data_IF_053485940972
#
_entry.id   IF_053485940972
#
_cell.length_a   1.000
_cell.length_b   1.000
_cell.length_c   1.000
_cell.angle_alpha   90.00
_cell.angle_beta   90.00
_cell.angle_gamma   90.00
#
_symmetry.space_group_name_H-M   'P 1'
#
loop_
_entity.id
_entity.type
_entity.pdbx_description
1 polymer ?
#
# COMPACT_ATOMS: atom_id res chain seq x y z
N UNK A 1 30.37 -7.52 3.25
CA UNK A 1 29.20 -7.22 3.12
C UNK A 1 28.74 -6.06 3.58
N UNK A 2 28.19 -5.58 2.82
CA UNK A 2 27.24 -4.25 3.41
C UNK A 2 25.88 -4.80 4.18
N UNK A 3 26.62 -3.53 4.92
CA UNK A 3 25.20 -3.72 6.22
C UNK A 3 24.01 -3.85 5.71
N UNK A 4 22.93 -5.07 5.81
CA UNK A 4 21.60 -4.56 5.59
C UNK A 4 20.91 -3.47 6.45
N UNK A 5 19.93 -2.11 5.58
CA UNK A 5 19.63 -1.15 6.64
C UNK A 5 18.54 -1.41 6.46
N UNK A 6 17.78 -1.62 5.67
CA UNK A 6 16.54 -1.64 5.50
C UNK A 6 15.95 -3.50 6.76
N UNK A 7 14.69 -2.69 7.79
CA UNK A 7 14.12 -3.43 9.16
C UNK A 7 15.34 -3.21 10.07
N UNK A 8 16.39 -2.85 9.74
CA UNK A 8 17.11 -2.61 10.59
C UNK A 8 16.73 -2.17 12.03
N UNK A 9 17.65 -1.72 13.05
CA UNK A 9 17.06 -0.51 13.82
C UNK A 9 17.82 0.89 13.39
N UNK A 10 16.97 2.10 13.32
CA UNK A 10 17.77 3.45 12.93
C UNK A 10 18.74 3.18 13.86
N UNK A 11 20.16 4.16 13.15
CA UNK A 11 20.82 4.56 14.42
C UNK A 11 20.34 6.00 15.11
N UNK A 12 21.10 6.42 16.07
CA UNK A 12 20.51 7.93 16.71
C UNK A 12 20.36 9.15 15.05
N UNK A 13 19.49 9.68 15.52
CA UNK A 13 19.18 10.40 14.27
C UNK A 13 19.39 12.15 14.33
N UNK A 14 20.12 12.76 13.83
CA UNK A 14 20.68 13.89 13.63
C UNK A 14 19.20 15.27 13.44
N UNK A 15 19.35 16.00 13.85
CA UNK A 15 18.12 16.75 13.76
C UNK A 15 17.50 17.05 11.95
N UNK A 16 18.47 16.68 11.22
CA UNK A 16 18.24 16.88 9.83
C UNK A 16 17.57 15.71 9.29
N UNK A 17 17.86 14.51 9.71
CA UNK A 17 17.02 13.09 9.78
C UNK A 17 15.89 13.51 10.30
N UNK A 18 15.98 13.89 11.20
CA UNK A 18 14.17 14.03 12.09
C UNK A 18 13.22 14.32 11.08
N UNK A 19 13.92 15.99 10.43
CA UNK A 19 13.11 16.75 9.62
C UNK A 19 12.92 15.52 8.40
N UNK A 20 14.08 15.13 7.26
CA UNK A 20 13.41 14.63 6.40
C UNK A 20 12.86 13.49 6.78
N UNK A 21 12.73 12.81 7.85
CA UNK A 21 11.85 11.72 8.12
C UNK A 21 10.32 12.02 8.53
N UNK A 22 10.40 13.49 8.98
CA UNK A 22 8.76 13.68 9.30
C UNK A 22 8.37 14.18 7.70
N UNK A 23 8.62 15.19 6.82
CA UNK A 23 8.52 15.62 5.52
C UNK A 23 7.97 14.24 4.41
N UNK A 24 9.05 12.96 5.08
CA UNK A 24 8.83 11.62 4.68
C UNK A 24 7.44 11.13 4.74
N UNK A 25 6.65 11.24 6.11
CA UNK A 25 5.61 10.33 6.75
C UNK A 25 4.80 11.62 6.37
N UNK A 26 4.92 12.84 6.10
CA UNK A 26 3.41 14.20 5.58
C UNK A 26 3.70 13.74 4.23
N UNK A 27 4.35 13.34 3.55
CA UNK A 27 4.52 13.36 1.91
C UNK A 27 3.17 11.88 1.86
N UNK A 28 3.52 10.61 2.64
CA UNK A 28 2.42 9.37 2.30
C UNK A 28 1.28 9.38 2.92
N UNK A 29 1.50 10.43 3.91
CA UNK A 29 0.23 10.39 4.92
C UNK A 29 -0.82 11.45 4.44
N UNK A 30 -0.23 12.55 3.63
CA UNK A 30 -0.72 13.25 2.59
C UNK A 30 -1.18 13.38 1.28
N UNK A 31 -0.60 12.03 0.51
CA UNK A 31 -1.26 11.08 -0.70
C UNK A 31 -2.51 10.10 -0.71
N UNK A 32 -2.15 9.30 0.43
CA UNK A 32 -3.44 8.84 1.55
C UNK A 32 -4.86 9.36 1.85
N UNK A 33 -4.69 10.21 2.25
CA UNK A 33 -5.55 11.50 2.94
C UNK A 33 -6.22 12.31 1.43
N UNK A 34 -5.52 12.71 0.62
CA UNK A 34 -6.04 12.83 -0.94
C UNK A 34 -6.55 11.99 -1.46
N UNK A 35 -6.45 10.51 -1.85
CA UNK A 35 -7.02 9.68 -2.38
C UNK A 35 -8.68 9.10 -1.37
N UNK A 36 -8.31 9.09 -0.16
CA UNK A 36 -9.60 8.68 0.30
C UNK A 36 -10.55 10.08 0.45
N UNK A 37 -10.58 11.07 0.31
CA UNK A 37 -11.02 12.35 0.31
C UNK A 37 -11.33 12.99 -0.99
N UNK A 38 -10.77 12.05 -2.39
CA UNK A 38 -11.36 12.64 -3.94
C UNK A 38 -10.20 13.98 -3.91
N UNK A 39 -9.04 14.26 -3.11
CA UNK A 39 -8.18 15.47 -4.09
C UNK A 39 -7.27 14.98 -4.94
N UNK A 40 -7.57 15.00 -5.68
CA UNK A 40 -6.89 14.23 -6.85
C UNK A 40 -5.85 14.82 -7.47
N UNK A 41 -5.60 16.41 -7.74
CA UNK A 41 -5.03 17.17 -8.02
C UNK A 41 -3.53 17.00 -6.76
N UNK A 42 -3.95 17.23 -5.06
CA UNK A 42 -3.14 16.97 -4.59
C UNK A 42 -2.39 15.79 -4.80
N UNK A 43 -3.33 14.88 -4.70
CA UNK A 43 -2.97 13.17 -4.69
C UNK A 43 -1.63 13.00 -5.96
N UNK A 44 -1.64 13.75 -7.57
CA UNK A 44 -0.99 13.48 -8.62
C UNK A 44 -0.07 14.27 -8.06
N UNK A 45 0.60 14.99 -7.05
CA UNK A 45 1.93 16.29 -6.76
C UNK A 45 2.62 14.82 -5.74
N UNK A 46 2.31 14.21 -5.42
CA UNK A 46 2.81 13.47 -4.27
C UNK A 46 4.41 12.76 -5.43
N UNK A 47 3.94 12.14 -6.55
CA UNK A 47 4.67 11.46 -7.28
C UNK A 47 5.31 11.57 -8.29
N UNK A 48 6.48 11.07 -8.67
CA UNK A 48 7.61 11.40 -9.66
C UNK A 48 6.59 11.35 -10.74
N UNK A 49 7.45 11.09 -11.76
CA UNK A 49 6.77 11.10 -13.57
C UNK A 49 7.13 9.71 -13.81
N UNK A 50 8.30 8.81 -13.41
CA UNK A 50 8.52 7.69 -13.56
C UNK A 50 8.37 6.90 -12.74
N UNK A 51 7.21 7.02 -11.70
CA UNK A 51 6.52 6.47 -10.78
C UNK A 51 5.99 5.20 -11.13
N UNK A 52 6.38 3.94 -10.30
CA UNK A 52 5.33 3.16 -10.21
C UNK A 52 4.37 2.58 -9.42
N UNK A 53 3.14 2.19 -9.87
CA UNK A 53 2.70 1.79 -8.32
C UNK A 53 1.97 -0.02 -8.98
N UNK A 54 2.27 -0.91 -7.83
CA UNK A 54 2.27 -2.11 -8.11
C UNK A 54 0.54 -2.66 -6.98
N UNK A 55 -0.01 -2.34 -7.12
CA UNK A 55 -1.12 -3.12 -5.55
C UNK A 55 -2.55 -4.17 -6.30
N UNK A 56 -3.47 -4.37 -5.66
CA UNK A 56 -3.95 -5.75 -5.94
C UNK A 56 -5.03 -5.68 -7.53
N UNK A 57 -5.25 -3.99 -7.53
CA UNK A 57 -6.20 -3.92 -8.71
C UNK A 57 -5.61 -2.84 -9.61
N UNK A 58 -4.08 -2.41 -9.57
CA UNK A 58 -3.90 -1.66 -10.43
C UNK A 58 -2.09 -1.65 -10.46
N UNK A 59 -1.91 -1.87 -11.45
CA UNK A 59 -0.32 -1.63 -12.13
C UNK A 59 0.23 -0.47 -13.30
N UNK A 60 0.46 0.67 -12.95
CA UNK A 60 0.85 1.22 -14.02
C UNK A 60 1.54 2.35 -13.02
N UNK A 61 1.65 3.48 -13.75
CA UNK A 61 2.50 5.02 -13.26
C UNK A 61 1.47 5.92 -11.89
N UNK A 62 2.19 6.47 -11.45
CA UNK A 62 1.19 7.41 -10.30
C UNK A 62 0.14 8.38 -10.81
N UNK A 63 0.39 8.65 -12.13
CA UNK A 63 -0.60 9.69 -12.93
C UNK A 63 -1.88 8.27 -13.01
N UNK A 64 -1.70 7.33 -13.95
CA UNK A 64 -2.94 6.63 -14.14
C UNK A 64 -3.66 6.44 -12.64
N UNK A 65 -2.84 5.95 -12.04
CA UNK A 65 -3.26 5.58 -10.47
C UNK A 65 -4.24 6.67 -10.11
N UNK A 66 -4.06 7.93 -9.99
CA UNK A 66 -5.11 8.91 -9.80
C UNK A 66 -6.17 8.64 -10.90
N UNK A 67 -5.82 8.71 -11.96
CA UNK A 67 -7.00 8.97 -13.03
C UNK A 67 -7.83 7.04 -12.61
N UNK A 68 -7.12 6.41 -12.56
CA UNK A 68 -8.33 4.93 -12.09
C UNK A 68 -8.80 4.76 -10.61
N UNK A 69 -8.00 5.60 -10.00
CA UNK A 69 -8.58 6.06 -8.17
C UNK A 69 -9.91 7.12 -8.77
N UNK A 70 -9.79 8.17 -9.13
CA UNK A 70 -11.18 8.82 -9.11
C UNK A 70 -11.83 8.07 -10.32
N UNK A 71 -11.95 7.03 -11.20
CA UNK A 71 -12.73 6.44 -11.99
C UNK A 71 -13.11 5.39 -11.07
N UNK A 72 -12.87 4.95 -10.07
CA UNK A 72 -13.68 3.45 -9.04
C UNK A 72 -14.86 4.36 -8.39
N UNK A 73 -15.13 5.78 -8.02
CA UNK A 73 -16.02 6.08 -7.28
C UNK A 73 -16.25 5.41 -6.27
N UNK A 74 -15.62 5.06 -5.21
CA UNK A 74 -16.13 4.10 -4.40
C UNK A 74 -15.24 4.56 -3.07
N UNK A 75 -15.98 4.71 -1.86
CA UNK A 75 -15.60 5.02 -0.62
C UNK A 75 -14.62 3.84 -0.47
N UNK A 76 -13.30 3.83 0.00
CA UNK A 76 -12.69 2.78 0.57
C UNK A 76 -11.62 3.21 1.33
N UNK A 77 -11.58 3.74 2.58
CA UNK A 77 -10.90 4.27 3.60
C UNK A 77 -9.45 3.74 4.01
N UNK A 78 -8.76 4.15 4.49
CA UNK A 78 -7.41 3.68 4.99
C UNK A 78 -7.16 4.14 6.66
N UNK A 79 -7.13 3.02 7.11
CA UNK A 79 -6.90 3.38 8.75
C UNK A 79 -5.54 3.08 8.89
N UNK A 80 -4.82 3.98 9.38
CA UNK A 80 -3.76 4.42 9.64
C UNK A 80 -3.36 3.98 10.51
N UNK A 81 -2.12 3.44 10.99
CA UNK A 81 -1.49 2.83 12.35
C UNK A 81 -0.37 3.31 12.93
N UNK A 82 1.05 2.52 12.02
CA UNK A 82 2.33 3.69 12.31
C UNK A 82 2.82 3.43 10.87
N UNK A 83 3.78 4.39 11.04
CA UNK A 83 4.30 4.58 9.73
C UNK A 83 5.94 4.03 10.28
N UNK A 84 7.01 3.55 9.74
CA UNK A 84 8.07 3.43 10.04
C UNK A 84 8.64 3.98 8.32
N UNK A 85 10.50 4.71 8.95
CA UNK A 85 10.94 5.04 7.35
C UNK A 85 12.72 4.55 8.00
N UNK A 86 13.26 4.43 6.85
CA UNK A 86 14.53 3.73 6.40
C UNK A 86 14.72 4.44 5.51
N UNK A 87 16.19 5.71 5.78
CA UNK A 87 16.46 6.69 5.03
C UNK A 87 17.94 6.20 4.56
N UNK A 88 18.39 6.62 3.46
CA UNK A 88 19.83 6.81 3.05
C UNK A 88 20.34 7.64 2.03
N UNK A 89 20.14 8.86 2.31
CA UNK A 89 20.70 10.22 1.55
C UNK A 89 19.19 10.73 1.07
N UNK A 90 19.34 10.73 -0.05
CA UNK A 90 18.31 11.04 -1.17
C UNK A 90 17.20 10.07 -1.32
N UNK A 91 17.06 8.61 -0.62
CA UNK A 91 16.70 7.91 -0.59
C UNK A 91 15.48 7.15 0.90
N UNK A 92 14.32 6.95 0.22
CA UNK A 92 14.08 6.70 1.86
C UNK A 92 12.82 5.39 1.45
N UNK A 93 12.86 4.41 2.26
CA UNK A 93 11.77 3.48 2.26
C UNK A 93 11.05 3.86 3.41
N UNK A 94 9.32 4.19 3.30
CA UNK A 94 8.48 4.46 4.18
C UNK A 94 7.34 3.36 4.09
N UNK A 95 7.02 2.61 5.12
CA UNK A 95 6.45 1.51 5.44
C UNK A 95 5.16 2.05 6.26
N UNK A 96 3.57 1.84 5.90
CA UNK A 96 2.85 2.23 6.94
C UNK A 96 1.93 1.13 6.70
N UNK A 97 1.28 0.70 8.22
CA UNK A 97 0.67 0.04 8.36
C UNK A 97 -0.83 0.37 8.32
N UNK A 98 -1.41 -0.42 7.67
CA UNK A 98 -2.67 0.01 7.13
C UNK A 98 -4.01 -0.79 6.80
N UNK A 99 -4.96 -0.81 7.19
CA UNK A 99 -6.36 -1.66 6.99
C UNK A 99 -7.28 -0.87 5.90
N UNK A 100 -7.42 -1.12 4.94
CA UNK A 100 -8.11 -1.13 3.73
C UNK A 100 -10.19 -1.20 4.03
N UNK A 101 -10.65 -0.07 4.29
CA UNK A 101 -12.07 -0.83 4.52
C UNK A 101 -12.91 -0.31 3.46
N UNK A 102 -13.95 -1.17 3.12
CA UNK A 102 -15.17 -1.25 2.32
C UNK A 102 -16.06 -1.62 2.25
N UNK A 103 -17.34 -0.86 2.02
CA UNK A 103 -19.03 -1.83 1.98
C UNK A 103 -19.13 -2.02 1.06
N UNK A 104 -19.56 -3.47 0.82
CA UNK A 104 -20.52 -3.68 -0.70
C UNK A 104 -21.57 -4.52 -0.25
N UNK A 105 -22.20 -4.51 -1.16
CA UNK A 105 -23.57 -5.69 -1.02
C UNK A 105 -23.28 -6.72 -2.06
N UNK A 106 -23.36 -7.82 -1.65
CA UNK A 106 -23.21 -8.96 -2.13
C UNK A 106 -24.47 -9.38 -1.93
N UNK A 107 -25.30 -9.99 -3.09
CA UNK A 107 -26.43 -10.13 -3.31
C UNK A 107 -27.59 -10.14 -2.67
N UNK A 108 -27.92 -9.78 -1.39
CA UNK A 108 -29.08 -9.12 -0.67
C UNK A 108 -28.82 -8.74 0.76
N UNK A 109 -27.24 -8.87 0.93
CA UNK A 109 -26.28 -8.46 2.26
C UNK A 109 -25.29 -7.49 2.09
N UNK A 110 -25.35 -6.18 3.15
CA UNK A 110 -24.30 -5.13 2.99
C UNK A 110 -22.99 -6.31 3.69
N UNK A 111 -22.04 -6.16 3.34
CA UNK A 111 -20.33 -6.64 4.02
C UNK A 111 -19.75 -5.75 4.09
N UNK A 112 -19.03 -5.27 5.16
CA UNK A 112 -17.47 -5.12 5.29
C UNK A 112 -16.16 -5.94 5.29
N UNK A 113 -15.80 -5.23 4.56
CA UNK A 113 -14.22 -5.96 4.08
C UNK A 113 -13.77 -5.18 4.96
N UNK A 114 -12.28 -5.94 5.47
CA UNK A 114 -11.23 -5.25 5.85
C UNK A 114 -9.71 -5.78 5.45
N UNK A 115 -8.85 -5.28 4.74
CA UNK A 115 -7.50 -5.75 4.50
C UNK A 115 -6.73 -4.78 5.06
N UNK A 116 -5.90 -6.07 5.79
CA UNK A 116 -4.84 -5.82 6.63
C UNK A 116 -2.99 -5.68 5.59
N UNK A 117 -2.55 -4.50 5.63
CA UNK A 117 -1.55 -4.40 4.91
C UNK A 117 -0.46 -3.58 5.21
N UNK A 118 0.85 -4.00 4.85
CA UNK A 118 1.87 -2.57 4.75
C UNK A 118 1.88 -2.00 3.46
N UNK A 119 1.61 -0.99 2.80
CA UNK A 119 1.72 -0.26 1.83
C UNK A 119 3.21 0.21 2.15
N UNK A 120 3.85 0.46 1.22
CA UNK A 120 5.35 0.01 1.08
C UNK A 120 5.62 0.84 -0.21
N UNK A 121 6.25 2.68 -0.06
CA UNK A 121 6.10 3.74 -0.51
C UNK A 121 8.03 3.66 -0.68
N UNK A 122 8.25 3.50 -2.01
CA UNK A 122 10.12 3.81 -2.39
C UNK A 122 9.96 5.48 -2.61
N UNK A 123 10.56 6.14 -1.58
CA UNK A 123 10.83 7.65 -1.60
C UNK A 123 11.59 8.25 -2.38
N UNK A 124 11.90 9.13 -2.80
CA UNK A 124 13.13 9.70 -3.55
C UNK A 124 12.86 11.72 -3.13
N UNK A 125 14.42 12.23 -3.19
CA UNK A 125 14.61 13.58 -2.73
C UNK A 125 14.76 14.26 -4.55
N UNK A 126 14.12 14.87 -4.71
CA UNK A 126 14.32 15.47 -5.72
C UNK A 126 13.70 16.98 -5.80
N UNK A 127 14.81 18.06 -6.44
CA UNK A 127 14.92 19.20 -5.93
C UNK A 127 14.31 19.92 -4.39
N UNK A 128 14.71 19.24 -3.65
CA UNK A 128 14.86 19.32 -2.27
C UNK A 128 13.56 19.34 -2.20
N UNK A 129 12.67 18.50 -2.58
CA UNK A 129 11.37 17.57 -2.40
C UNK A 129 11.30 16.22 -2.45
N UNK A 130 10.56 15.33 -1.53
CA UNK A 130 10.93 14.54 -1.07
C UNK A 130 9.00 13.90 -2.24
N UNK A 131 9.41 13.20 -3.34
CA UNK A 131 8.28 12.43 -3.85
C UNK A 131 8.03 10.86 -4.35
N UNK A 132 6.77 10.29 -3.95
CA UNK A 132 6.78 8.28 -4.42
C UNK A 132 7.27 8.18 -5.74
N UNK A 133 8.44 7.42 -5.35
CA UNK A 133 9.01 6.85 -6.99
C UNK A 133 8.13 5.34 -6.87
N UNK A 134 7.60 5.11 -6.00
CA UNK A 134 7.53 3.19 -6.08
C UNK A 134 6.47 3.20 -4.77
N UNK A 135 4.97 2.45 -4.92
CA UNK A 135 3.88 2.17 -4.45
C UNK A 135 4.31 0.71 -4.40
N UNK A 136 3.94 -0.24 -3.52
CA UNK A 136 3.69 -1.75 -3.22
C UNK A 136 2.91 -1.65 -2.26
N UNK A 137 2.16 -2.83 -2.26
CA UNK A 137 1.13 -3.58 -0.97
C UNK A 137 1.96 -4.87 -0.81
N UNK A 138 2.40 -5.27 0.74
CA UNK A 138 2.34 -6.57 1.16
C UNK A 138 0.92 -7.03 2.24
N UNK A 139 0.47 -8.05 1.59
CA UNK A 139 -0.98 -8.49 2.03
C UNK A 139 -0.56 -8.97 3.05
N UNK A 140 -1.26 -8.88 4.57
CA UNK A 140 -1.27 -9.44 5.81
C UNK A 140 -2.19 -10.68 5.93
N UNK A 141 -3.51 -9.73 6.37
CA UNK A 141 -4.80 -10.52 6.50
C UNK A 141 -5.82 -10.42 5.76
N UNK A 142 -6.72 -10.56 5.78
CA UNK A 142 -8.42 -9.99 5.50
C UNK A 142 -9.20 -10.66 5.97
N UNK A 143 -10.29 -9.84 5.86
CA UNK A 143 -11.94 -10.48 6.54
C UNK A 143 -13.18 -9.47 5.54
N UNK A 144 -14.53 -10.26 5.44
CA UNK A 144 -15.12 -9.94 5.07
C UNK A 144 -16.59 -10.67 6.19
N UNK A 145 -17.47 -9.50 6.51
CA UNK A 145 -18.22 -9.76 7.93
C UNK A 145 -19.34 -8.79 7.04
N UNK A 146 -20.69 -9.28 7.48
CA UNK A 146 -22.20 -9.12 7.37
C UNK A 146 -22.39 -7.44 8.44
N UNK A 147 -22.93 -6.59 7.96
CA UNK A 147 -22.63 -5.08 8.76
C UNK A 147 -24.03 -5.22 9.73
N UNK A 148 -24.71 -5.84 9.89
CA UNK A 148 -25.88 -6.44 10.24
C UNK A 148 -26.06 -8.07 10.57
N UNK A 149 -26.67 -8.12 11.58
CA UNK A 149 -26.69 -9.77 12.25
C UNK A 149 -27.73 -10.16 10.94
N UNK A 150 -27.37 -11.37 10.27
CA UNK A 150 -27.88 -12.10 9.39
C UNK A 150 -28.46 -13.47 9.93
N UNK A 151 -29.26 -14.41 9.20
CA UNK A 151 -29.61 -15.82 8.84
C UNK A 151 -28.90 -16.40 7.83
N UNK A 152 -28.06 -15.60 7.18
CA UNK A 152 -27.54 -16.00 5.96
C UNK A 152 -26.09 -16.32 6.14
N UNK A 153 -25.67 -17.28 5.53
CA UNK A 153 -23.90 -17.38 5.54
C UNK A 153 -23.66 -17.21 3.97
N UNK A 154 -22.26 -16.66 4.09
CA UNK A 154 -21.21 -16.49 2.98
C UNK A 154 -21.18 -17.63 2.62
N UNK A 155 -20.85 -18.26 1.64
CA UNK A 155 -20.39 -19.31 0.91
C UNK A 155 -18.92 -18.99 0.78
N UNK A 156 -18.08 -19.64 1.88
CA UNK A 156 -16.73 -19.58 2.11
C UNK A 156 -15.48 -20.32 0.89
N UNK A 157 -16.44 -21.51 -0.09
CA UNK A 157 -15.52 -21.83 -0.92
C UNK A 157 -15.54 -21.05 -1.93
N UNK A 158 -16.30 -19.73 -2.00
CA UNK A 158 -16.20 -18.48 -3.08
C UNK A 158 -14.85 -18.12 -3.11
N UNK A 159 -14.14 -17.77 -2.14
CA UNK A 159 -12.92 -17.86 -1.31
C UNK A 159 -11.37 -18.58 -1.93
N UNK A 160 -11.80 -19.89 -2.00
CA UNK A 160 -10.95 -20.89 -2.47
C UNK A 160 -10.00 -20.66 -3.69
N UNK A 161 -10.37 -20.11 -4.72
CA UNK A 161 -9.54 -19.61 -5.84
C UNK A 161 -8.55 -18.44 -5.20
N UNK A 162 -8.69 -18.27 -4.07
CA UNK A 162 -7.85 -16.61 -3.58
C UNK A 162 -6.93 -16.96 -2.45
N UNK A 163 -5.59 -16.36 -2.59
CA UNK A 163 -4.39 -16.40 -1.82
C UNK A 163 -5.09 -15.86 -0.05
N UNK A 164 -4.48 -16.79 0.81
CA UNK A 164 -5.33 -16.67 1.94
C UNK A 164 -4.84 -14.86 2.28
N UNK A 165 -3.73 -14.35 2.24
CA UNK A 165 -3.28 -13.17 2.54
C UNK A 165 -3.99 -12.15 2.40
N UNK A 166 -5.08 -11.98 1.35
CA UNK A 166 -5.98 -10.82 0.60
C UNK A 166 -6.75 -12.03 -0.30
N UNK A 167 -7.58 -13.08 -0.16
CA UNK A 167 -8.90 -13.93 -0.17
C UNK A 167 -10.32 -13.22 -0.45
N UNK A 168 -10.39 -12.49 0.66
CA UNK A 168 -12.10 -11.72 0.72
C UNK A 168 -11.72 -10.30 -0.21
N UNK A 169 -10.36 -9.68 -0.34
CA UNK A 169 -9.68 -8.48 -0.99
C UNK A 169 -10.04 -8.57 -2.33
N UNK A 170 -9.66 -10.15 -3.16
CA UNK A 170 -10.03 -10.41 -4.05
C UNK A 170 -11.08 -10.59 -4.51
N UNK A 171 -11.35 -11.52 -3.86
CA UNK A 171 -13.19 -11.77 -4.65
C UNK A 171 -14.25 -10.30 -4.23
N UNK A 172 -14.20 -9.37 -3.50
CA UNK A 172 -14.70 -8.33 -3.35
C UNK A 172 -14.51 -7.68 -4.67
N UNK A 173 -12.99 -7.40 -5.22
CA UNK A 173 -12.75 -6.79 -6.47
C UNK A 173 -12.97 -7.50 -7.44
N UNK A 174 -12.76 -8.64 -7.75
CA UNK A 174 -13.55 -9.17 -8.93
C UNK A 174 -15.41 -9.54 -9.25
N UNK A 175 -15.96 -9.36 -8.08
CA UNK A 175 -17.26 -9.35 -8.02
C UNK A 175 -17.38 -7.72 -8.14
N UNK A 176 -16.56 -6.85 -8.03
CA UNK A 176 -16.95 -5.24 -9.07
C UNK A 176 -16.11 -5.27 -9.93
N UNK A 177 -16.10 -6.59 -10.76
CA UNK A 177 -15.60 -6.28 -12.43
C UNK A 177 -14.24 -5.94 -12.15
N UNK A 178 -13.55 -6.08 -11.28
CA UNK A 178 -11.67 -5.49 -11.30
C UNK A 178 -10.89 -6.97 -11.58
N UNK A 179 -10.14 -6.69 -12.30
CA UNK A 179 -9.06 -7.67 -12.65
C UNK A 179 -7.88 -7.31 -11.25
N UNK A 180 -8.02 -8.67 -10.99
CA UNK A 180 -6.95 -8.82 -9.80
C UNK A 180 -5.39 -9.53 -9.73
N UNK A 181 -4.56 -8.71 -9.52
CA UNK A 181 -2.83 -9.26 -9.51
C UNK A 181 -3.07 -10.45 -8.28
N UNK A 182 -2.58 -11.69 -8.86
CA UNK A 182 -2.67 -12.44 -7.81
C UNK A 182 -1.30 -12.84 -7.06
N UNK A 183 -0.45 -12.11 -8.27
CA UNK A 183 1.32 -12.56 -7.88
C UNK A 183 1.80 -11.59 -6.87
N UNK A 184 0.99 -10.66 -6.24
CA UNK A 184 1.53 -9.45 -5.06
C UNK A 184 2.22 -10.35 -3.82
N UNK A 185 3.18 -9.91 -3.32
CA UNK A 185 3.90 -10.02 -2.29
C UNK A 185 2.92 -9.94 -1.07
N UNK A 186 2.68 -11.36 -0.19
CA UNK A 186 1.91 -11.60 1.02
C UNK A 186 2.48 -12.61 2.18
N UNK A 187 2.32 -12.13 3.51
CA UNK A 187 2.43 -13.60 4.52
C UNK A 187 2.64 -14.25 4.16
N UNK A 188 1.42 -15.26 3.64
CA UNK A 188 1.38 -16.53 3.35
C UNK A 188 2.36 -16.72 2.15
N UNK A 189 3.49 -16.11 1.50
CA UNK A 189 4.69 -16.65 0.92
C UNK A 189 5.81 -15.75 1.55
N UNK A 190 6.55 -16.57 2.66
CA UNK A 190 7.62 -16.22 3.28
C UNK A 190 8.78 -15.93 2.37
N UNK A 191 8.98 -16.49 1.69
CA UNK A 191 10.24 -16.35 0.98
C UNK A 191 10.35 -15.53 -0.06
N UNK A 192 9.16 -15.44 -0.31
CA UNK A 192 9.08 -14.21 -1.76
C UNK A 192 8.86 -12.87 -1.34
N UNK A 193 8.42 -12.91 0.02
CA UNK A 193 8.68 -11.67 1.59
C UNK A 193 10.19 -11.57 0.94
N UNK A 194 11.11 -12.38 1.73
CA UNK A 194 12.55 -12.09 2.12
C UNK A 194 12.85 -11.52 1.05
N UNK A 195 12.68 -12.23 -0.61
CA UNK A 195 13.25 -11.80 -1.79
C UNK A 195 12.81 -10.11 -1.65
N UNK A 196 11.48 -10.07 -1.58
CA UNK A 196 11.09 -8.70 -2.11
C UNK A 196 11.72 -7.94 -0.95
N UNK A 197 11.92 -8.01 0.18
CA UNK A 197 12.87 -6.85 1.44
C UNK A 197 14.13 -6.78 1.16
N UNK A 198 14.95 -8.03 0.34
CA UNK A 198 16.57 -7.99 0.07
C UNK A 198 16.02 -6.73 -0.81
N UNK A 199 15.32 -7.10 -1.79
CA UNK A 199 14.89 -6.37 -3.42
C UNK A 199 14.97 -4.77 -2.93
N UNK A 200 14.27 -4.46 -1.57
CA UNK A 200 14.15 -3.10 -0.90
C UNK A 200 15.46 -2.75 -0.35
N UNK A 201 16.07 -3.64 0.30
CA UNK A 201 17.28 -3.01 1.20
C UNK A 201 18.41 -2.90 -0.03
N UNK A 202 18.60 -3.58 -1.37
CA UNK A 202 19.34 -3.12 -2.42
C UNK A 202 18.92 -1.58 -3.12
N UNK A 203 17.94 -1.52 -3.11
CA UNK A 203 16.98 -0.05 -4.06
C UNK A 203 17.37 1.12 -2.87
N UNK A 204 17.95 1.06 -1.80
CA UNK A 204 17.86 1.83 -0.58
C UNK A 204 19.82 1.88 -0.59
N UNK A 205 20.34 1.27 -0.72
CA UNK A 205 21.45 1.03 -0.33
C UNK A 205 22.15 1.85 -2.13
N UNK A 206 21.46 1.76 -2.68
CA UNK A 206 22.35 2.07 -4.26
C UNK A 206 22.36 3.79 -4.07
N UNK A 207 23.98 4.22 -4.10
CA UNK A 207 24.37 5.40 -4.38
C UNK A 207 23.16 6.40 -5.03
N UNK A 208 23.08 7.90 -4.84
CA UNK A 208 22.90 8.69 -5.48
C UNK A 208 23.40 8.99 -6.71
N UNK A 209 23.73 8.82 -8.22
CA UNK A 209 24.05 9.11 -9.05
C UNK A 209 23.98 10.79 -8.95
#
# INVERSE_FOLDING_TARGET
METQRFLQPNPPLSMEDIVARENIKELITYERFCRDNSLWDGMRTCFTSDSEINISWFKGTGDEFVDHSQAMQRYAPHQIYNIQVWQNGARAIAVMQATIQSRLDIESETYELQSDAKIIYRVVKQDETWRIQHLDCVYEQDRLMSVLPTSSSFDRRALAPYRESYACLSYCLNYLGYDVNHQLVGIDQPEALEDFYMQLDAWLMRDSE
#
